data_IF_907200714107
#
_entry.id   IF_907200714107
#
_cell.length_a   1.000
_cell.length_b   1.000
_cell.length_c   1.000
_cell.angle_alpha   90.00
_cell.angle_beta   90.00
_cell.angle_gamma   90.00
#
_symmetry.space_group_name_H-M   'P 1'
#
loop_
_entity.id
_entity.type
_entity.pdbx_description
1 polymer ?
#
# COMPACT_ATOMS: atom_id res chain seq x y z
N UNK A 1 6.48 14.34 3.97
CA UNK A 1 5.65 14.36 2.47
C UNK A 1 4.08 14.71 2.56
N UNK A 2 3.61 14.65 1.33
CA UNK A 2 2.32 14.91 1.07
C UNK A 2 1.54 13.65 0.97
N UNK A 3 0.33 13.51 0.81
CA UNK A 3 -0.41 12.14 0.47
C UNK A 3 -0.60 11.61 -0.60
N UNK A 4 -0.10 12.97 -1.65
CA UNK A 4 -0.10 11.95 -3.07
C UNK A 4 1.19 11.30 -3.53
N UNK A 5 2.57 12.34 -2.34
CA UNK A 5 3.52 11.50 -2.66
C UNK A 5 4.15 10.15 -2.06
N UNK A 6 3.32 10.17 -0.88
CA UNK A 6 3.25 8.43 -0.19
C UNK A 6 2.36 7.32 -1.07
N UNK A 7 1.34 8.24 -1.94
CA UNK A 7 0.66 7.22 -2.31
C UNK A 7 1.07 6.73 -3.39
N UNK A 8 1.95 7.73 -4.54
CA UNK A 8 2.84 7.21 -5.25
C UNK A 8 3.56 6.15 -4.80
N UNK A 9 4.78 6.46 -3.98
CA UNK A 9 5.50 5.12 -3.25
C UNK A 9 5.34 4.28 -3.68
N UNK A 10 3.71 4.42 -2.77
CA UNK A 10 3.38 3.00 -2.26
C UNK A 10 3.05 2.00 -3.99
N UNK A 11 2.16 3.00 -4.50
CA UNK A 11 1.93 1.99 -6.18
C UNK A 11 3.27 1.37 -6.72
N UNK A 12 4.70 2.60 -6.42
CA UNK A 12 5.77 2.42 -7.43
C UNK A 12 6.43 0.76 -6.64
N UNK A 13 6.09 0.59 -5.43
CA UNK A 13 6.45 -0.76 -5.01
C UNK A 13 5.34 -1.66 -5.11
N UNK A 14 4.38 -1.14 -5.53
CA UNK A 14 3.45 -2.17 -5.45
C UNK A 14 3.38 -3.29 -7.06
N UNK A 15 3.83 -1.73 -8.42
CA UNK A 15 3.79 -2.44 -9.66
C UNK A 15 5.00 -2.94 -9.66
N UNK A 16 6.27 -2.92 -8.69
CA UNK A 16 7.42 -3.44 -9.10
C UNK A 16 7.25 -5.40 -8.30
N UNK A 17 6.08 -5.34 -7.79
CA UNK A 17 5.63 -7.02 -7.41
C UNK A 17 4.40 -7.20 -7.70
N UNK A 18 4.40 -7.32 -9.37
CA UNK A 18 3.32 -8.00 -9.89
C UNK A 18 3.37 -9.32 -9.52
N UNK A 19 1.86 -9.52 -9.40
CA UNK A 19 1.83 -11.30 -9.19
C UNK A 19 0.54 -11.97 -10.21
N UNK A 20 1.09 -13.27 -10.53
CA UNK A 20 -0.37 -13.84 -11.32
C UNK A 20 -1.45 -14.03 -10.99
N UNK A 21 -1.41 -14.42 -9.46
CA UNK A 21 -2.51 -14.93 -8.56
C UNK A 21 -3.77 -13.87 -8.61
N UNK A 22 -3.10 -12.44 -7.88
CA UNK A 22 -4.02 -11.28 -7.52
C UNK A 22 -3.79 -9.85 -8.32
N UNK A 23 -4.83 -9.29 -7.92
CA UNK A 23 -4.24 -7.70 -8.14
C UNK A 23 -4.10 -6.73 -6.70
N UNK A 24 -3.73 -6.45 -6.73
CA UNK A 24 -3.49 -5.27 -5.50
C UNK A 24 -4.74 -3.96 -5.83
N UNK A 25 -5.81 -3.32 -5.02
CA UNK A 25 -6.58 -2.74 -5.57
C UNK A 25 -6.29 -1.51 -4.08
N UNK A 26 -6.07 0.06 -4.68
CA UNK A 26 -5.71 1.03 -4.03
C UNK A 26 -7.38 0.96 -3.38
N UNK A 27 -7.54 0.98 -2.18
CA UNK A 27 -8.68 1.45 -0.55
C UNK A 27 -8.16 2.94 0.01
N UNK A 28 -7.46 2.97 0.82
CA UNK A 28 -7.17 4.37 1.43
C UNK A 28 -6.04 4.50 1.63
N UNK A 29 -5.11 5.89 1.98
CA UNK A 29 -4.06 6.34 2.69
C UNK A 29 -4.62 6.90 3.77
N UNK A 30 -3.89 6.78 4.92
CA UNK A 30 -3.40 7.53 6.18
C UNK A 30 -2.71 7.44 7.15
N UNK A 31 -2.42 8.45 7.82
CA UNK A 31 -0.89 9.02 8.61
C UNK A 31 -1.33 8.04 9.43
N UNK A 32 -0.04 7.34 9.81
CA UNK A 32 -0.41 6.41 10.89
C UNK A 32 -0.58 6.85 12.11
N UNK A 33 -1.66 6.39 13.24
CA UNK A 33 -1.72 7.18 14.40
C UNK A 33 -0.52 6.95 15.60
N UNK A 34 -0.13 5.14 15.59
CA UNK A 34 0.80 4.93 15.93
C UNK A 34 2.40 5.58 15.70
N UNK A 35 2.48 5.89 14.66
CA UNK A 35 4.16 6.16 13.80
C UNK A 35 3.38 7.23 13.53
N UNK A 36 3.03 9.05 13.57
CA UNK A 36 3.28 10.26 12.53
C UNK A 36 3.92 9.90 11.76
N UNK A 37 5.18 9.21 11.78
CA UNK A 37 6.29 9.12 10.78
C UNK A 37 6.04 8.67 9.39
N UNK A 38 4.94 7.35 9.72
CA UNK A 38 4.50 6.88 8.52
C UNK A 38 3.09 6.85 8.18
N UNK A 39 2.81 6.99 6.56
CA UNK A 39 1.62 6.36 6.04
C UNK A 39 1.89 5.27 5.72
N UNK A 40 0.13 4.81 6.16
CA UNK A 40 -0.61 4.06 5.68
C UNK A 40 -1.33 3.60 4.72
N UNK A 41 -0.80 2.82 3.72
CA UNK A 41 -1.31 2.87 2.15
C UNK A 41 -2.17 1.27 2.48
N UNK A 42 -3.20 1.22 2.47
CA UNK A 42 -4.31 0.13 1.93
C UNK A 42 -4.13 -0.32 0.73
N UNK A 43 -4.48 -1.59 0.20
CA UNK A 43 -4.65 -2.32 -0.96
C UNK A 43 -5.88 -3.61 -0.44
N UNK A 44 -7.03 -3.59 -1.39
CA UNK A 44 -7.55 -4.95 -1.60
C UNK A 44 -6.76 -5.79 -2.45
N UNK A 45 -6.81 -6.93 -1.66
CA UNK A 45 -5.90 -8.40 -2.82
C UNK A 45 -7.31 -8.75 -3.65
N UNK A 46 -7.30 -8.65 -4.55
CA UNK A 46 -8.39 -9.65 -5.30
C UNK A 46 -7.88 -10.89 -6.12
N UNK A 47 -8.60 -11.52 -6.25
CA UNK A 47 -7.90 -12.64 -7.52
C UNK A 47 -8.21 -12.14 -9.05
N UNK A 48 -7.63 -12.21 -9.73
CA UNK A 48 -7.59 -11.95 -10.98
C UNK A 48 -9.47 -12.20 -12.11
N UNK A 49 -9.89 -12.84 -11.54
CA UNK A 49 -11.28 -13.37 -11.88
C UNK A 49 -12.35 -11.61 -10.68
N UNK A 50 -11.63 -10.88 -9.56
CA UNK A 50 -12.44 -10.10 -9.36
C UNK A 50 -12.49 -10.31 -7.49
N UNK A 51 -12.47 -11.40 -7.17
CA UNK A 51 -13.04 -11.66 -5.67
C UNK A 51 -12.18 -11.52 -4.77
N UNK A 52 -12.87 -10.87 -3.71
CA UNK A 52 -12.21 -10.31 -2.78
C UNK A 52 -11.13 -11.56 -1.99
N UNK A 53 -9.84 -11.43 -1.93
CA UNK A 53 -9.13 -12.51 -0.74
C UNK A 53 -8.93 -11.94 0.66
N UNK A 54 -8.84 -12.53 1.63
CA UNK A 54 -8.82 -11.82 2.77
C UNK A 54 -8.08 -11.27 3.28
N UNK A 55 -8.45 -9.89 3.89
CA UNK A 55 -7.57 -8.77 4.51
C UNK A 55 -6.58 -7.99 3.42
N UNK A 56 -7.27 -6.53 3.85
CA UNK A 56 -5.86 -5.95 3.05
C UNK A 56 -4.72 -5.79 3.44
N UNK A 57 -3.54 -5.92 2.24
CA UNK A 57 -2.39 -5.56 2.15
C UNK A 57 -2.16 -3.85 2.26
N UNK A 58 -0.85 -3.78 3.66
CA UNK A 58 -0.48 -2.44 3.56
C UNK A 58 0.45 -2.33 3.29
N UNK A 59 0.58 -1.32 2.36
CA UNK A 59 2.41 -0.57 2.35
C UNK A 59 2.73 0.63 3.38
N UNK A 60 3.46 0.71 3.46
CA UNK A 60 4.20 1.37 4.91
C UNK A 60 5.18 2.22 3.65
N UNK A 61 4.78 4.05 4.23
CA UNK A 61 6.17 4.49 3.43
C UNK A 61 6.54 5.46 4.84
N UNK A 62 7.74 5.94 4.28
CA UNK A 62 8.25 6.38 5.66
C UNK A 62 7.83 7.74 5.18
N UNK A 63 7.97 8.86 5.79
CA UNK A 63 7.46 10.22 5.76
C UNK A 63 8.78 11.25 5.74
N UNK A 64 9.94 10.43 6.17
CA UNK A 64 11.06 11.01 5.99
C UNK A 64 11.98 10.77 5.06
N UNK A 65 12.09 9.62 4.46
CA UNK A 65 12.93 9.10 3.80
C UNK A 65 12.45 8.45 2.55
N UNK A 66 10.97 8.37 2.51
CA UNK A 66 10.60 7.39 1.10
C UNK A 66 10.50 6.16 1.27
N UNK A 67 10.83 5.20 2.05
CA UNK A 67 11.30 4.18 2.01
C UNK A 67 9.67 3.62 2.14
N UNK A 68 9.54 2.31 1.90
CA UNK A 68 8.37 1.77 1.47
C UNK A 68 8.41 0.37 1.74
N UNK A 69 7.64 -0.55 2.46
CA UNK A 69 7.66 -2.36 2.81
C UNK A 69 6.33 -2.03 2.73
N UNK A 70 6.40 -3.65 2.69
CA UNK A 70 4.62 -4.26 2.59
C UNK A 70 4.53 -4.49 3.96
N UNK A 71 3.95 -4.42 4.96
CA UNK A 71 3.08 -4.69 6.23
C UNK A 71 2.18 -5.81 6.21
N UNK A 72 2.07 -6.73 7.26
CA UNK A 72 0.98 -7.86 7.63
C UNK A 72 1.36 -8.61 8.62
#
# INVERSE_FOLDING_TARGET
MTENEAKRIAFELVDKHPSEHYTLNFVSINKSRANPNNWAVAFEVRTKTGSLLEGPMFVMVDDKNGEAWFFG
#
